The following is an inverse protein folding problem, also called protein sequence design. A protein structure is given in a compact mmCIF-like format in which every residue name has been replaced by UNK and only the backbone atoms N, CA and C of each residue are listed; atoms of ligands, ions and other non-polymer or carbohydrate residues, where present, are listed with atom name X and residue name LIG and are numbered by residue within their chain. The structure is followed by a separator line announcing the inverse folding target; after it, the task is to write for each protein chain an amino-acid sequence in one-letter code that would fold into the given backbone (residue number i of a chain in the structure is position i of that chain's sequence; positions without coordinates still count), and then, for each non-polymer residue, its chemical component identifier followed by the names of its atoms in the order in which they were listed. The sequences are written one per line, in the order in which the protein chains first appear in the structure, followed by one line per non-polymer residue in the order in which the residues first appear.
data_IF_979082530178
#
_entry.id   IF_979082530178
#
_cell.length_a   1.000
_cell.length_b   1.000
_cell.length_c   1.000
_cell.angle_alpha   90.00
_cell.angle_beta   90.00
_cell.angle_gamma   90.00
#
_symmetry.space_group_name_H-M   'P 1'
#
loop_
_entity.id
_entity.type
_entity.pdbx_description
1 polymer ?
#
# COMPACT_ATOMS: atom_id res chain seq x y z
N UNK A 1 -8.65 -3.20 7.05
CA UNK A 1 -8.13 -2.95 6.24
C UNK A 1 -8.31 -2.66 4.74
N UNK A 2 -9.88 -3.42 5.06
CA UNK A 2 -10.57 -4.16 3.86
C UNK A 2 -10.96 -3.27 2.43
N UNK A 3 -11.07 -2.41 2.74
CA UNK A 3 -10.96 -0.82 2.35
C UNK A 3 -10.11 -0.35 1.35
N UNK A 4 -8.69 -0.81 1.53
CA UNK A 4 -7.62 -0.29 0.60
C UNK A 4 -7.24 -1.79 -0.03
N UNK A 5 -7.23 -3.41 0.28
CA UNK A 5 -6.88 -4.22 -0.58
C UNK A 5 -8.26 -4.08 -1.91
N UNK A 6 -9.56 -3.88 -1.44
CA UNK A 6 -10.76 -3.91 -2.71
C UNK A 6 -10.64 -3.13 -3.35
N UNK A 7 -10.12 -1.55 -3.09
CA UNK A 7 -8.96 -0.51 -3.87
C UNK A 7 -7.62 -0.47 -4.79
N UNK A 8 -7.46 -1.63 -4.36
CA UNK A 8 -6.47 -1.83 -4.81
C UNK A 8 -6.25 -3.01 -6.32
N UNK A 9 -7.33 -4.21 -6.05
CA UNK A 9 -7.95 -5.06 -6.78
C UNK A 9 -8.38 -4.26 -7.78
N UNK A 10 -9.14 -3.62 -7.23
CA UNK A 10 -10.01 -2.54 -8.56
C UNK A 10 -9.47 -1.70 -9.60
N UNK A 11 -8.11 -1.04 -8.95
CA UNK A 11 -7.29 -0.73 -9.58
C UNK A 11 -6.84 -1.67 -10.74
N UNK A 12 -6.04 -2.56 -10.26
CA UNK A 12 -5.26 -3.39 -11.12
C UNK A 12 -6.01 -4.04 -12.28
N UNK A 13 -7.54 -4.18 -11.78
CA UNK A 13 -8.10 -4.27 -13.29
C UNK A 13 -8.72 -3.22 -14.04
N UNK A 14 -8.45 -2.40 -13.63
CA UNK A 14 -8.58 -0.95 -14.50
C UNK A 14 -7.25 -0.81 -15.00
N UNK A 15 -6.36 -0.72 -14.75
CA UNK A 15 -5.17 -0.64 -15.10
C UNK A 15 -4.50 -2.11 -16.40
N UNK A 16 -4.97 -3.24 -15.86
CA UNK A 16 -4.83 -4.38 -16.30
C UNK A 16 -6.02 -4.49 -17.99
N UNK A 17 -7.02 -3.78 -17.68
CA UNK A 17 -8.17 -3.87 -18.51
C UNK A 17 -7.66 -3.63 -19.96
N UNK A 18 -6.77 -3.38 -20.77
CA UNK A 18 -6.48 -3.53 -22.58
C UNK A 18 -6.07 -4.61 -22.11
N UNK A 19 -5.41 -5.46 -21.49
CA UNK A 19 -5.36 -7.44 -22.02
C UNK A 19 -5.87 -7.85 -21.47
N UNK A 20 -6.99 -7.63 -20.22
CA UNK A 20 -8.29 -8.33 -19.78
C UNK A 20 -9.45 -8.69 -21.12
N UNK A 21 -9.45 -7.41 -21.49
CA UNK A 21 -10.61 -7.27 -22.82
C UNK A 21 -10.09 -8.17 -24.14
N UNK A 22 -8.62 -8.36 -24.47
CA UNK A 22 -7.94 -8.80 -25.35
C UNK A 22 -8.26 -10.37 -25.02
N UNK A 23 -8.23 -10.76 -24.24
CA UNK A 23 -8.34 -12.15 -24.27
C UNK A 23 -9.75 -12.49 -23.57
N UNK A 24 -10.54 -11.50 -22.99
CA UNK A 24 -12.18 -11.75 -22.58
C UNK A 24 -12.66 -12.11 -24.06
N UNK A 25 -12.77 -11.30 -24.79
CA UNK A 25 -13.18 -10.86 -25.95
C UNK A 25 -12.90 -11.88 -27.17
N UNK A 26 -11.81 -11.93 -27.16
CA UNK A 26 -11.27 -13.42 -27.87
C UNK A 26 -12.22 -14.53 -27.89
N UNK A 27 -12.39 -14.78 -26.54
CA UNK A 27 -13.22 -15.87 -25.90
C UNK A 27 -14.48 -15.70 -26.35
N UNK A 28 -14.80 -14.51 -25.80
CA UNK A 28 -16.47 -14.05 -26.44
C UNK A 28 -16.58 -14.86 -27.73
N UNK A 29 -16.41 -14.05 -28.63
CA UNK A 29 -16.30 -14.10 -30.18
C UNK A 29 -16.31 -14.89 -30.82
N UNK A 30 -15.07 -16.14 -30.27
CA UNK A 30 -14.93 -17.35 -30.96
C UNK A 30 -16.34 -18.64 -29.90
N UNK A 31 -16.87 -18.20 -28.92
CA UNK A 31 -17.66 -18.50 -28.39
C UNK A 31 -16.89 -19.72 -27.82
N UNK A 32 -15.79 -19.81 -27.07
CA UNK A 32 -14.75 -20.54 -26.56
C UNK A 32 -15.01 -20.66 -25.05
N UNK A 33 -15.40 -22.43 -24.74
CA UNK A 33 -16.15 -22.98 -23.47
C UNK A 33 -14.61 -23.54 -22.72
N UNK A 34 -14.89 -22.71 -20.93
CA UNK A 34 -14.04 -23.48 -19.97
C UNK A 34 -13.69 -24.59 -20.16
N UNK A 35 -14.19 -25.71 -20.68
CA UNK A 35 -13.69 -27.21 -20.95
C UNK A 35 -12.76 -26.97 -22.35
N UNK A 36 -13.31 -26.57 -23.14
CA UNK A 36 -12.15 -26.90 -24.61
C UNK A 36 -10.33 -25.94 -23.75
N UNK A 37 -10.76 -24.72 -23.28
CA UNK A 37 -9.60 -24.57 -22.34
C UNK A 37 -9.24 -25.52 -22.02
N UNK A 38 -9.96 -26.40 -20.45
CA UNK A 38 -9.11 -26.59 -19.70
C UNK A 38 -8.53 -28.29 -20.55
N UNK A 39 -9.16 -28.54 -22.02
CA UNK A 39 -8.70 -29.96 -22.43
C UNK A 39 -7.24 -29.39 -23.41
N UNK A 40 -7.45 -28.23 -23.71
CA UNK A 40 -6.02 -27.62 -24.14
C UNK A 40 -4.97 -27.39 -23.45
N UNK A 41 -5.03 -26.59 -21.98
CA UNK A 41 -3.98 -26.37 -21.38
C UNK A 41 -3.72 -27.08 -20.04
N UNK A 42 -4.73 -28.05 -19.91
CA UNK A 42 -4.89 -28.91 -18.76
C UNK A 42 -4.96 -27.92 -17.17
N UNK A 43 -5.17 -27.19 -17.42
CA UNK A 43 -5.12 -25.97 -16.55
C UNK A 43 -6.69 -25.70 -15.99
N UNK A 44 -7.89 -26.24 -15.33
CA UNK A 44 -8.57 -26.13 -14.68
C UNK A 44 -8.91 -24.67 -13.97
N UNK A 45 -7.33 -24.30 -12.84
CA UNK A 45 -8.04 -23.10 -12.07
C UNK A 45 -7.56 -21.88 -12.95
N UNK A 46 -7.18 -22.06 -13.64
CA UNK A 46 -6.56 -21.04 -14.71
C UNK A 46 -7.91 -20.46 -15.90
N UNK A 47 -8.59 -21.01 -16.20
CA UNK A 47 -9.24 -20.38 -16.80
C UNK A 47 -10.13 -18.79 -16.52
N UNK A 48 -10.61 -18.83 -15.29
CA UNK A 48 -11.02 -17.40 -14.64
C UNK A 48 -9.48 -16.66 -14.37
N UNK A 49 -8.39 -17.08 -14.31
CA UNK A 49 -7.13 -15.89 -14.06
C UNK A 49 -6.87 -15.11 -15.15
N UNK A 50 -6.96 -16.19 -16.97
CA UNK A 50 -6.61 -15.61 -17.98
C UNK A 50 -7.86 -15.15 -18.89
N UNK A 51 -9.14 -15.50 -18.14
CA UNK A 51 -9.97 -15.09 -19.04
C UNK A 51 -11.29 -13.90 -18.22
N UNK A 52 -10.85 -13.62 -17.27
CA UNK A 52 -12.05 -12.77 -15.68
C UNK A 52 -10.86 -11.50 -15.24
N UNK A 53 -11.65 -10.35 -15.24
CA UNK A 53 -11.36 -9.21 -14.02
C UNK A 53 -10.74 -9.63 -12.82
N UNK A 54 -10.92 -10.54 -12.74
CA UNK A 54 -10.76 -11.51 -11.22
C UNK A 54 -9.37 -11.99 -11.09
N UNK A 55 -8.61 -11.70 -10.16
CA UNK A 55 -7.16 -12.19 -10.02
C UNK A 55 -6.66 -12.16 -11.48
N UNK A 56 -6.57 -11.46 -12.32
CA UNK A 56 -6.35 -11.83 -13.76
C UNK A 56 -4.73 -12.02 -13.61
N UNK A 57 -4.25 -13.15 -14.63
CA UNK A 57 -2.90 -13.29 -14.56
C UNK A 57 -2.23 -13.39 -16.29
N UNK A 58 -1.56 -12.56 -16.67
CA UNK A 58 -0.79 -13.25 -17.85
C UNK A 58 -0.68 -14.83 -18.35
N UNK A 59 -0.92 -15.35 -18.99
CA UNK A 59 -0.96 -16.88 -19.24
C UNK A 59 1.25 -17.25 -19.35
N UNK A 60 1.68 -18.00 -19.38
CA UNK A 60 2.94 -18.09 -19.11
C UNK A 60 3.11 -18.75 -21.04
N UNK A 61 4.75 -18.67 -21.60
CA UNK A 61 4.65 -18.46 -22.90
C UNK A 61 3.97 -20.20 -23.24
N UNK A 62 3.87 -21.10 -22.88
CA UNK A 62 3.22 -22.74 -22.97
C UNK A 62 2.15 -22.61 -23.44
N UNK A 63 1.40 -21.93 -22.03
CA UNK A 63 0.16 -21.84 -22.12
C UNK A 63 -0.56 -21.07 -22.93
N UNK A 64 0.18 -20.22 -23.66
CA UNK A 64 -0.19 -19.21 -24.75
C UNK A 64 -0.47 -19.57 -25.72
N UNK A 65 0.71 -20.10 -26.27
CA UNK A 65 0.66 -21.12 -27.31
C UNK A 65 -0.46 -22.23 -27.82
N UNK A 66 -0.21 -22.73 -26.66
CA UNK A 66 -1.56 -23.85 -26.38
C UNK A 66 -3.22 -23.09 -26.76
N UNK A 67 -3.44 -22.09 -26.07
CA UNK A 67 -4.76 -21.26 -26.27
C UNK A 67 -3.90 -20.32 -27.79
N UNK A 68 -3.45 -19.91 -28.41
CA UNK A 68 -3.23 -19.40 -29.75
C UNK A 68 -3.48 -20.91 -30.79
N UNK A 69 -3.10 -22.41 -30.56
CA UNK A 69 -3.83 -23.50 -31.34
C UNK A 69 -5.11 -23.95 -31.31
N UNK A 70 -5.59 -23.60 -29.78
CA UNK A 70 -7.15 -23.81 -29.42
C UNK A 70 -8.01 -22.25 -30.61
N UNK A 71 -8.03 -21.33 -30.27
CA UNK A 71 -8.44 -20.59 -30.74
C UNK A 71 -8.13 -20.21 -32.60
N UNK A 72 -7.22 -21.10 -33.31
CA UNK A 72 -7.12 -20.66 -34.76
C UNK A 72 -8.10 -21.76 -35.19
N UNK A 73 -7.80 -23.08 -34.47
CA UNK A 73 -8.67 -23.80 -34.86
C UNK A 73 -10.03 -23.83 -34.95
N UNK A 74 -11.07 -23.21 -33.84
CA UNK A 74 -11.93 -22.81 -33.70
C UNK A 74 -12.58 -21.54 -34.45
N UNK A 75 -11.46 -20.80 -34.92
CA UNK A 75 -11.49 -19.37 -35.59
C UNK A 75 -11.82 -20.48 -37.22
N UNK A 76 -10.96 -21.12 -37.38
CA UNK A 76 -11.50 -21.93 -38.75
C UNK A 76 -12.22 -22.54 -39.22
N UNK A 77 -12.56 -23.51 -38.13
CA UNK A 77 -14.12 -23.91 -37.59
C UNK A 77 -15.70 -23.10 -38.16
N UNK A 78 -15.21 -22.09 -37.27
CA UNK A 78 -16.39 -21.57 -37.97
C UNK A 78 -16.27 -20.27 -38.71
N UNK A 79 -15.41 -20.28 -39.16
CA UNK A 79 -15.38 -19.13 -40.40
C UNK A 79 -14.74 -18.25 -40.14
N UNK A 80 -14.62 -17.69 -38.80
CA UNK A 80 -15.06 -16.12 -38.24
C UNK A 80 -13.28 -15.82 -37.63
N UNK A 81 -13.09 -14.40 -38.02
CA UNK A 81 -12.09 -13.67 -36.83
C UNK A 81 -11.80 -13.62 -35.14
N UNK A 82 -11.02 -13.73 -34.49
CA UNK A 82 -10.75 -13.82 -33.31
C UNK A 82 -9.50 -14.99 -32.63
N UNK A 83 -8.57 -14.79 -33.27
CA UNK A 83 -7.73 -15.35 -32.31
C UNK A 83 -6.97 -14.58 -31.81
N UNK A 84 -5.73 -15.76 -31.29
CA UNK A 84 -5.01 -14.95 -30.34
C UNK A 84 -3.59 -14.67 -31.14
N UNK A 85 -3.59 -13.51 -32.14
CA UNK A 85 -2.24 -13.13 -32.87
C UNK A 85 -1.27 -13.02 -32.30
N UNK A 86 -1.64 -11.79 -31.11
CA UNK A 86 -0.37 -11.15 -30.90
C UNK A 86 0.73 -11.91 -30.31
N UNK A 87 2.12 -11.92 -30.63
CA UNK A 87 3.01 -12.36 -30.13
C UNK A 87 3.30 -12.17 -28.72
N UNK A 88 3.66 -13.59 -27.93
CA UNK A 88 3.76 -13.69 -26.53
C UNK A 88 4.34 -12.35 -25.90
N UNK A 89 5.68 -11.98 -26.65
CA UNK A 89 6.70 -11.12 -26.20
C UNK A 89 5.93 -9.92 -25.78
N UNK A 90 5.15 -9.34 -26.84
CA UNK A 90 4.75 -8.14 -26.86
C UNK A 90 3.08 -8.11 -25.90
N UNK A 91 2.49 -9.10 -25.52
CA UNK A 91 2.38 -9.33 -23.90
C UNK A 91 2.74 -9.20 -23.03
N UNK A 92 4.05 -9.28 -23.09
CA UNK A 92 5.00 -9.41 -21.73
C UNK A 92 5.05 -7.92 -21.27
N UNK A 93 5.36 -6.98 -22.60
CA UNK A 93 6.29 -5.78 -22.96
C UNK A 93 4.71 -4.95 -22.41
N UNK A 94 3.67 -5.49 -22.68
CA UNK A 94 2.45 -3.97 -22.30
C UNK A 94 1.78 -4.64 -21.01
N UNK A 95 1.86 -6.21 -20.77
CA UNK A 95 2.40 -6.05 -18.65
C UNK A 95 3.34 -5.29 -18.14
N UNK A 96 4.35 -5.44 -18.55
CA UNK A 96 5.36 -5.17 -17.76
C UNK A 96 4.95 -3.42 -17.94
N UNK A 97 4.86 -2.93 -18.69
CA UNK A 97 4.67 -1.81 -18.64
C UNK A 97 3.07 -1.07 -18.02
N UNK A 98 1.88 -1.64 -17.94
CA UNK A 98 0.86 -1.50 -17.27
C UNK A 98 1.32 -2.10 -15.61
N UNK A 99 2.21 -2.98 -15.43
CA UNK A 99 2.46 -3.16 -13.87
C UNK A 99 2.88 -1.99 -13.75
N UNK A 100 4.13 -1.70 -14.00
CA UNK A 100 4.60 -0.40 -13.46
C UNK A 100 3.63 0.99 -13.52
N UNK A 101 3.12 1.28 -14.22
CA UNK A 101 1.81 1.97 -14.16
C UNK A 101 0.92 1.75 -12.74
N UNK A 102 0.49 0.40 -12.53
CA UNK A 102 0.23 0.10 -11.29
C UNK A 102 0.43 0.35 -10.21
N UNK A 103 2.04 0.03 -10.04
CA UNK A 103 2.98 0.10 -9.02
C UNK A 103 3.37 1.63 -9.01
N UNK A 104 3.12 2.13 -9.34
CA UNK A 104 3.04 3.81 -9.44
C UNK A 104 2.19 4.23 -8.90
N UNK A 105 0.76 4.24 -9.45
CA UNK A 105 -0.15 4.78 -9.06
C UNK A 105 -1.02 4.12 -7.34
N UNK A 106 -0.64 2.90 -7.21
CA UNK A 106 -0.29 2.00 -5.77
C UNK A 106 0.07 2.63 -5.03
N UNK A 107 2.00 3.53 -5.22
CA UNK A 107 2.57 4.03 -4.25
C UNK A 107 2.08 5.60 -4.14
N UNK A 108 1.62 5.71 -5.31
CA UNK A 108 0.86 7.34 -5.04
C UNK A 108 -0.20 7.15 -3.99
N UNK A 109 -1.13 5.98 -4.24
CA UNK A 109 -2.15 6.14 -3.46
C UNK A 109 -2.05 5.48 -1.97
N UNK A 110 -0.79 4.73 -1.84
CA UNK A 110 -0.29 4.90 -0.26
C UNK A 110 0.10 6.04 0.23
N UNK A 111 0.64 6.55 -0.62
CA UNK A 111 1.44 8.32 0.11
C UNK A 111 0.45 9.31 0.44
N UNK A 112 -0.91 9.45 -0.61
CA UNK A 112 -1.97 10.15 0.05
C UNK A 112 -3.04 9.85 1.20
N UNK A 113 -2.84 8.52 1.67
CA UNK A 113 -3.14 7.93 2.67
C UNK A 113 -2.65 8.28 4.05
N UNK A 114 -3.60 9.03 4.87
CA UNK A 114 -2.95 8.98 6.21
C UNK A 114 -2.13 8.15 6.57
N UNK A 115 -0.83 7.90 7.40
CA UNK A 115 -0.41 7.29 7.65
C UNK A 115 -0.76 6.36 8.74
N UNK A 116 -1.07 5.16 8.98
CA UNK A 116 -1.61 4.38 10.05
C UNK A 116 -1.10 3.55 10.18
N UNK A 117 0.07 3.21 10.69
CA UNK A 117 0.65 1.79 11.74
C UNK A 117 0.18 0.85 12.70
N UNK A 118 -0.19 -0.24 12.81
CA UNK A 118 -0.26 -1.12 13.97
C UNK A 118 0.29 -2.06 13.77
N UNK A 119 1.07 -2.60 15.09
CA UNK A 119 1.59 -3.57 14.90
C UNK A 119 1.32 -4.55 16.36
N UNK A 120 1.92 -5.85 16.60
CA UNK A 120 2.39 -6.55 17.63
C UNK A 120 3.05 -5.71 19.08
N UNK A 121 3.54 -4.27 18.51
CA UNK A 121 3.95 -3.81 19.55
C UNK A 121 3.22 -2.57 20.17
N UNK A 122 2.24 -2.02 18.89
CA UNK A 122 1.18 -0.70 18.82
C UNK A 122 0.25 -1.95 18.78
N UNK A 123 -0.63 -2.55 19.41
CA UNK A 123 -1.81 -2.82 19.08
C UNK A 123 -3.11 -1.66 18.75
N UNK A 124 -3.79 -2.27 18.12
CA UNK A 124 -5.29 -1.87 17.77
C UNK A 124 -6.30 -1.56 19.05
N UNK A 125 -6.20 -1.17 19.36
CA UNK A 125 -6.87 -1.10 20.96
C UNK A 125 -7.01 0.70 20.65
N UNK A 126 -8.13 0.42 21.70
CA UNK A 126 -8.55 1.79 22.01
C UNK A 126 -8.62 1.99 23.59
N UNK A 127 -8.01 0.93 24.50
CA UNK A 127 -8.02 1.14 25.78
C UNK A 127 -6.20 1.04 26.06
N UNK A 128 -5.24 2.29 26.73
CA UNK A 128 -4.43 1.87 26.43
C UNK A 128 -3.70 2.11 28.08
N UNK A 129 -2.59 1.14 28.59
CA UNK A 129 -2.43 1.50 29.64
C UNK A 129 -0.94 1.83 29.96
N UNK A 130 -0.75 3.09 30.47
CA UNK A 130 0.50 3.61 30.27
C UNK A 130 1.14 4.30 31.96
N UNK A 131 2.09 3.59 32.66
CA UNK A 131 2.67 4.46 33.91
C UNK A 131 2.19 5.98 33.51
N UNK A 132 1.63 6.70 34.81
CA UNK A 132 1.87 8.47 34.94
C UNK A 132 3.17 8.53 35.27
N UNK A 133 3.76 9.96 34.88
CA UNK A 133 5.12 10.66 35.14
C UNK A 133 4.98 10.63 36.54
N UNK A 134 6.14 10.44 37.41
CA UNK A 134 6.32 10.30 38.83
C UNK A 134 7.01 11.84 39.33
N UNK A 135 6.89 12.42 40.10
CA UNK A 135 7.40 13.87 40.48
C UNK A 135 8.77 13.59 40.81
N UNK A 136 9.32 15.38 40.62
CA UNK A 136 10.62 15.41 40.26
C UNK A 136 10.55 17.41 40.64
N UNK A 137 11.57 17.71 41.53
CA UNK A 137 11.81 19.55 41.47
C UNK A 137 11.87 19.30 40.02
N UNK A 138 11.35 20.60 39.98
CA UNK A 138 11.52 21.20 37.91
C UNK A 138 10.27 20.58 37.56
N UNK A 139 9.91 19.39 38.21
CA UNK A 139 8.51 18.78 36.77
C UNK A 139 7.54 19.65 36.32
N UNK A 140 7.17 19.63 34.99
CA UNK A 140 5.97 20.20 34.56
C UNK A 140 4.64 20.00 35.35
N UNK A 141 3.54 20.29 35.57
CA UNK A 141 2.34 19.69 36.59
C UNK A 141 1.54 18.23 36.00
N UNK A 142 1.65 19.02 34.57
CA UNK A 142 0.86 17.24 33.67
C UNK A 142 1.56 17.09 32.41
N UNK A 143 2.86 16.50 32.84
CA UNK A 143 3.72 16.37 31.68
C UNK A 143 3.23 14.65 31.37
N UNK A 144 2.49 14.29 29.57
CA UNK A 144 2.40 13.11 29.58
C UNK A 144 3.73 12.21 29.56
N UNK A 145 2.81 10.97 29.82
CA UNK A 145 4.07 9.45 29.34
C UNK A 145 5.13 9.64 28.34
N UNK A 146 6.13 9.45 28.03
CA UNK A 146 6.84 9.18 26.84
C UNK A 146 6.37 8.12 25.99
N UNK A 147 6.49 7.05 26.71
CA UNK A 147 5.82 5.94 25.93
C UNK A 147 4.43 5.85 25.29
N UNK A 148 3.87 6.69 26.02
CA UNK A 148 2.22 7.09 25.20
C UNK A 148 2.31 7.68 24.07
N UNK A 149 3.49 8.48 24.27
CA UNK A 149 3.71 9.54 22.97
C UNK A 149 4.44 9.32 21.82
N UNK A 150 5.19 8.24 21.93
CA UNK A 150 5.92 7.02 21.29
C UNK A 150 5.32 6.25 20.35
N UNK A 151 4.04 5.79 21.11
CA UNK A 151 3.19 4.90 20.56
C UNK A 151 2.51 5.23 19.66
N UNK A 152 1.50 7.06 20.05
CA UNK A 152 1.10 7.49 18.97
C UNK A 152 1.10 8.13 18.06
N UNK A 153 2.79 8.40 17.75
CA UNK A 153 4.29 9.27 16.90
C UNK A 153 4.18 7.99 16.31
N UNK A 154 4.18 6.72 16.77
CA UNK A 154 4.72 5.64 15.85
C UNK A 154 3.62 5.16 15.32
N UNK A 155 2.38 5.12 16.05
CA UNK A 155 1.02 4.49 14.94
C UNK A 155 0.56 5.44 13.80
N UNK A 156 1.10 7.10 14.25
CA UNK A 156 -0.05 7.73 13.14
C UNK A 156 1.28 8.81 12.10
N UNK A 157 2.47 8.44 12.36
CA UNK A 157 3.42 8.97 11.54
C UNK A 157 4.87 8.22 10.89
N UNK A 158 5.55 9.10 10.12
CA UNK A 158 6.78 7.90 9.51
C UNK A 158 8.00 8.30 9.56
N UNK A 159 8.98 8.11 9.94
CA UNK A 159 10.31 8.91 10.18
C UNK A 159 10.32 9.84 8.94
N UNK A 160 10.60 10.60 9.57
CA UNK A 160 11.08 12.10 8.91
C UNK A 160 9.90 13.02 8.56
N UNK A 161 8.83 12.77 8.97
CA UNK A 161 7.49 12.97 8.98
C UNK A 161 7.59 14.64 10.28
N UNK A 162 7.29 15.37 9.78
CA UNK A 162 6.93 17.04 10.60
C UNK A 162 5.54 16.54 12.08
N UNK A 163 5.94 16.17 12.84
CA UNK A 163 4.89 16.25 14.38
C UNK A 163 4.87 17.75 14.78
N UNK A 164 3.29 17.99 15.21
CA UNK A 164 3.34 19.93 15.80
C UNK A 164 2.57 19.22 16.98
N UNK A 165 2.97 20.12 17.83
CA UNK A 165 2.32 20.55 19.40
C UNK A 165 2.29 21.96 19.54
N UNK A 166 1.02 22.52 19.55
CA UNK A 166 0.75 24.12 19.54
C UNK A 166 0.36 24.01 20.84
N UNK A 167 0.59 22.87 21.77
CA UNK A 167 0.22 22.99 23.28
C UNK A 167 1.27 22.18 23.98
N UNK A 168 2.92 22.51 23.94
CA UNK A 168 3.79 21.69 24.01
C UNK A 168 4.31 21.40 25.59
N UNK A 169 4.09 22.49 26.07
CA UNK A 169 4.43 22.31 27.71
C UNK A 169 5.76 22.29 28.38
N UNK A 170 6.01 21.13 28.59
CA UNK A 170 7.42 20.15 28.82
C UNK A 170 7.89 20.13 27.46
N UNK A 171 7.55 19.95 26.49
CA UNK A 171 8.01 19.39 24.84
C UNK A 171 7.88 17.84 25.46
N UNK A 172 7.67 16.89 25.68
CA UNK A 172 7.49 15.66 25.63
C UNK A 172 6.95 14.95 24.36
N UNK A 173 6.14 15.57 23.96
CA UNK A 173 5.72 15.22 22.41
C UNK A 173 6.96 15.38 21.03
N UNK A 174 7.71 16.44 21.26
CA UNK A 174 9.26 16.95 20.71
C UNK A 174 9.87 16.40 21.40
N UNK A 175 10.25 16.17 22.21
CA UNK A 175 11.27 15.32 22.74
C UNK A 175 10.79 13.66 21.86
N UNK A 176 9.79 12.95 22.23
CA UNK A 176 9.33 11.91 21.65
C UNK A 176 9.79 11.71 20.13
N UNK A 177 9.13 12.74 19.48
CA UNK A 177 8.89 12.44 17.73
C UNK A 177 10.45 12.86 17.58
N UNK A 178 11.62 14.03 17.99
CA UNK A 178 12.98 13.63 17.60
C UNK A 178 13.47 12.31 17.99
N UNK A 179 13.16 11.68 19.09
CA UNK A 179 13.41 10.40 19.73
C UNK A 179 13.37 9.28 18.08
N UNK A 180 12.11 9.29 18.02
CA UNK A 180 11.46 8.62 16.94
C UNK A 180 11.61 8.94 15.20
N UNK A 181 13.31 9.78 14.82
CA UNK A 181 13.66 10.26 13.46
C UNK A 181 12.60 10.96 13.37
N UNK A 182 12.05 12.06 13.86
CA UNK A 182 10.72 12.61 13.33
C UNK A 182 11.68 13.88 13.63
N UNK A 183 10.89 15.24 12.60
CA UNK A 183 10.81 16.46 12.58
C UNK A 183 10.05 17.04 13.40
N UNK A 184 9.89 17.94 14.56
CA UNK A 184 8.88 18.85 15.31
C UNK A 184 9.12 19.87 15.48
N UNK A 185 7.70 20.27 15.47
CA UNK A 185 7.05 21.74 15.96
C UNK A 185 6.45 22.03 17.24
N UNK A 186 7.25 22.95 18.09
CA UNK A 186 6.46 22.83 19.41
C UNK A 186 5.96 24.59 19.66
N UNK A 187 4.62 24.69 19.93
CA UNK A 187 4.47 26.35 20.70
C UNK A 187 3.70 26.00 22.01
N UNK A 188 4.54 27.17 22.75
CA UNK A 188 4.06 27.12 23.91
C UNK A 188 3.39 28.91 24.20
N UNK A 189 2.69 29.24 24.46
CA UNK A 189 1.99 30.63 24.71
C UNK A 189 3.16 31.33 26.44
N UNK A 190 3.51 30.63 26.74
CA UNK A 190 3.87 31.24 28.49
C UNK A 190 5.42 31.06 28.17
N UNK A 191 5.93 31.91 28.18
CA UNK A 191 7.23 32.48 27.92
C UNK A 191 8.64 31.85 28.39
N UNK A 192 8.38 31.68 29.80
CA UNK A 192 9.53 31.08 31.09
C UNK A 192 8.95 29.55 30.57
N UNK A 193 8.28 28.90 30.38
CA UNK A 193 8.10 27.65 29.77
C UNK A 193 8.47 27.46 28.60
N UNK A 194 8.12 28.23 27.84
CA UNK A 194 8.77 28.16 26.19
C UNK A 194 10.12 28.18 26.58
N UNK A 195 11.09 29.04 27.24
CA UNK A 195 12.39 28.83 27.24
C UNK A 195 13.21 28.27 28.11
N UNK A 196 12.36 27.51 29.08
CA UNK A 196 12.63 26.30 29.90
C UNK A 196 12.51 25.00 29.11
N UNK A 197 11.62 24.63 27.87
CA UNK A 197 11.88 23.77 27.13
C UNK A 197 12.10 23.62 25.84
N UNK A 198 13.05 25.33 25.21
CA UNK A 198 13.43 25.07 24.52
C UNK A 198 14.92 24.55 24.78
N UNK A 199 15.36 25.60 26.24
CA UNK A 199 17.16 25.11 26.54
C UNK A 199 17.18 23.24 26.51
N UNK A 200 15.96 22.56 27.42
CA UNK A 200 16.23 21.13 27.47
C UNK A 200 16.06 20.37 26.16
N UNK A 201 15.72 21.07 24.97
CA UNK A 201 15.54 20.12 23.81
C UNK A 201 17.03 20.27 23.36
N UNK A 202 17.53 21.44 23.40
CA UNK A 202 18.82 21.98 22.79
C UNK A 202 19.86 20.86 23.13
N UNK A 203 19.69 20.94 24.83
CA UNK A 203 20.90 20.11 25.54
C UNK A 203 20.46 18.55 25.22
N UNK A 204 19.10 18.33 24.52
CA UNK A 204 19.02 16.99 24.50
C UNK A 204 19.38 16.83 23.11
N UNK A 205 19.64 17.39 21.89
CA UNK A 205 20.14 17.84 20.38
C UNK A 205 22.00 17.56 20.90
N UNK A 206 22.28 18.76 21.70
CA UNK A 206 23.76 18.33 21.76
C UNK A 206 24.62 17.09 22.25
N UNK A 207 23.17 16.57 23.14
CA UNK A 207 23.73 14.71 23.85
C UNK A 207 23.83 13.49 22.25
N UNK A 208 23.16 13.93 21.67
CA UNK A 208 23.45 13.13 20.80
C UNK A 208 24.02 13.51 19.14
N UNK A 209 25.28 14.08 19.52
CA UNK A 209 26.10 14.30 18.76
C UNK A 209 27.61 14.03 19.36
#
# INVERSE_FOLDING_TARGET
DAGYEAKGRALKQHVMAPLIAYFRDARATLGITAKQIVDATGKKNMVSHWFSASQWQLPNEDDYRKLQVLFARVAEEKHQRGELEKPHHQLVSTYSELNRQYASLLEEYKSLRRYFSVSAAVPYTDVWTHKPVQYYPGKHPCEKPADMLRQMITASSRPGDLVADFFMGSGSTVKAAMALGRRAIGVELEAERFEQTAMDVQNLIRKRE
#
